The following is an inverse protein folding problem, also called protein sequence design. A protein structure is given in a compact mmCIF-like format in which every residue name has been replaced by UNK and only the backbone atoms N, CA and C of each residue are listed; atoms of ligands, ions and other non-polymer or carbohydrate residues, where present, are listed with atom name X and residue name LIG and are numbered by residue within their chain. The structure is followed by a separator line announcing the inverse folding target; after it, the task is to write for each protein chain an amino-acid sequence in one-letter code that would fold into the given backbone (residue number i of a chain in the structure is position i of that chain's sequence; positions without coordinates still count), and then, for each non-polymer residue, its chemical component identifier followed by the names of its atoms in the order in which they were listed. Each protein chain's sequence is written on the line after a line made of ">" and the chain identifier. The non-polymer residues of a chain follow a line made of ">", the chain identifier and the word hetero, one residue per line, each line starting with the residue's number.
data_IF_223381932713
#
_entry.id   IF_223381932713
#
_cell.length_a   1.000
_cell.length_b   1.000
_cell.length_c   1.000
_cell.angle_alpha   90.00
_cell.angle_beta   90.00
_cell.angle_gamma   90.00
#
_symmetry.space_group_name_H-M   'P 1'
#
loop_
_entity.id
_entity.type
_entity.pdbx_description
1 polymer ?
#
# COMPACT_ATOMS: atom_id res chain seq x y z
N UNK A 1 -1.71 -1.79 24.99
CA UNK A 1 -2.17 -0.79 23.73
C UNK A 1 -1.21 -0.57 22.65
N UNK A 2 -1.79 -0.85 21.16
CA UNK A 2 -1.01 -1.13 19.91
C UNK A 2 -1.01 0.53 19.56
N UNK A 3 0.10 0.84 19.76
CA UNK A 3 0.24 3.14 19.01
C UNK A 3 -0.22 2.45 17.65
N UNK A 4 -0.63 3.44 17.29
CA UNK A 4 -1.14 3.60 15.37
C UNK A 4 0.71 4.36 15.03
N UNK A 5 0.41 3.22 13.87
CA UNK A 5 1.91 3.50 12.90
C UNK A 5 1.62 4.16 12.21
N UNK A 6 2.49 4.79 11.94
CA UNK A 6 2.63 5.73 10.57
C UNK A 6 2.78 5.37 8.87
N UNK A 7 2.13 5.44 7.89
CA UNK A 7 1.96 4.84 6.56
C UNK A 7 1.65 5.99 5.91
N UNK A 8 2.56 5.85 4.91
CA UNK A 8 2.80 6.79 3.82
C UNK A 8 1.78 5.56 2.48
N UNK A 9 0.94 6.88 2.17
CA UNK A 9 0.18 5.99 0.98
C UNK A 9 0.41 6.71 -0.35
N UNK A 10 0.71 5.94 -1.05
CA UNK A 10 0.72 6.86 -2.43
C UNK A 10 -0.41 6.56 -3.92
N UNK A 11 -0.50 6.65 -4.69
CA UNK A 11 -1.55 6.40 -5.36
C UNK A 11 -0.76 6.52 -6.63
N UNK A 12 -1.45 5.32 -7.80
CA UNK A 12 0.02 5.12 -8.86
C UNK A 12 -0.71 3.31 -9.69
N UNK A 13 0.40 3.13 -9.87
CA UNK A 13 -0.03 1.44 -11.11
C UNK A 13 1.49 1.11 -10.99
N UNK A 14 1.15 -0.32 -10.48
CA UNK A 14 2.67 -1.04 -10.82
C UNK A 14 2.85 -1.38 -12.24
N UNK A 15 3.72 -1.26 -12.45
CA UNK A 15 4.13 -2.13 -13.70
C UNK A 15 5.60 -2.98 -13.47
N UNK A 16 5.45 -3.76 -14.56
CA UNK A 16 6.61 -4.54 -14.51
C UNK A 16 7.61 -4.69 -15.77
N UNK A 17 8.34 -3.98 -15.35
CA UNK A 17 9.58 -3.50 -16.96
C UNK A 17 9.96 -4.75 -17.36
N UNK A 18 10.92 -5.06 -18.42
CA UNK A 18 11.30 -6.01 -19.46
C UNK A 18 12.78 -7.09 -18.39
N UNK A 19 13.19 -6.29 -17.45
CA UNK A 19 14.05 -7.33 -16.67
C UNK A 19 13.29 -7.56 -15.51
N UNK A 20 11.96 -7.62 -15.29
CA UNK A 20 11.32 -8.46 -14.28
C UNK A 20 11.14 -7.71 -12.94
N UNK A 21 11.28 -6.12 -12.69
CA UNK A 21 11.44 -5.77 -11.88
C UNK A 21 9.47 -5.39 -11.69
N UNK A 22 9.64 -4.91 -10.32
CA UNK A 22 8.25 -4.32 -10.01
C UNK A 22 8.69 -2.67 -9.82
N UNK A 23 7.97 -2.00 -10.95
CA UNK A 23 8.02 -0.32 -10.38
C UNK A 23 6.72 0.40 -10.17
N UNK A 24 6.99 1.32 -9.08
CA UNK A 24 5.65 1.66 -9.15
C UNK A 24 5.37 2.92 -9.85
N UNK A 25 4.61 3.34 -10.59
CA UNK A 25 4.68 5.21 -11.48
C UNK A 25 3.35 5.37 -10.23
N UNK A 26 3.89 6.31 -9.66
CA UNK A 26 2.73 7.21 -9.09
C UNK A 26 2.29 8.68 -9.87
N UNK A 27 0.74 8.63 -9.79
CA UNK A 27 0.37 9.71 -10.30
C UNK A 27 1.05 11.04 -9.91
N UNK A 28 1.59 11.93 -10.94
CA UNK A 28 1.86 12.95 -10.68
C UNK A 28 1.56 14.08 -9.81
N UNK A 29 0.28 14.16 -9.44
CA UNK A 29 -0.46 14.76 -9.15
C UNK A 29 -0.65 14.67 -7.41
N UNK A 30 -0.10 12.99 -7.73
CA UNK A 30 0.03 12.72 -5.97
C UNK A 30 1.32 12.92 -5.03
N UNK A 31 1.31 13.75 -3.79
CA UNK A 31 2.26 14.02 -3.25
C UNK A 31 2.50 12.66 -2.20
N UNK A 32 1.54 11.97 -2.14
CA UNK A 32 1.21 11.37 -1.16
C UNK A 32 1.16 12.04 0.27
N UNK A 33 0.15 11.16 0.92
CA UNK A 33 -0.42 11.27 2.46
C UNK A 33 0.00 10.43 3.19
N UNK A 34 0.27 10.93 4.54
CA UNK A 34 0.79 10.29 5.49
C UNK A 34 -0.45 10.02 6.85
N UNK A 35 -0.94 8.94 6.71
CA UNK A 35 -1.80 8.20 8.01
C UNK A 35 -1.57 7.66 9.09
N UNK A 36 -2.32 7.68 9.99
CA UNK A 36 -2.22 7.05 11.06
C UNK A 36 -2.77 5.94 11.31
N UNK A 37 -2.79 4.64 11.41
CA UNK A 37 -3.58 3.44 10.71
C UNK A 37 -2.66 2.90 12.44
N UNK A 38 -3.94 1.95 12.64
CA UNK A 38 -3.93 1.08 14.06
C UNK A 38 -3.53 -0.35 13.44
N UNK A 39 -2.80 -1.08 14.39
CA UNK A 39 -2.17 -2.04 14.11
C UNK A 39 -3.60 -3.37 14.10
N UNK A 40 -5.00 -2.84 14.73
CA UNK A 40 -6.04 -3.51 14.78
C UNK A 40 -7.01 -3.05 13.76
N UNK A 41 -6.87 -2.68 12.95
CA UNK A 41 -7.50 -1.69 11.73
C UNK A 41 -8.31 -2.70 10.69
N UNK A 42 -9.53 -2.71 10.23
CA UNK A 42 -9.52 -3.52 9.59
C UNK A 42 -9.40 -3.30 8.12
N UNK A 43 -9.35 -4.45 7.21
CA UNK A 43 -9.36 -3.53 5.77
C UNK A 43 -10.53 -2.82 5.24
N UNK A 44 -11.81 -3.26 5.78
CA UNK A 44 -12.65 -2.10 5.51
C UNK A 44 -12.63 -0.71 5.88
N UNK A 45 -11.85 -0.51 6.78
CA UNK A 45 -11.27 0.45 7.63
C UNK A 45 -10.25 1.65 7.17
N UNK A 46 -9.53 0.74 6.62
CA UNK A 46 -8.06 1.03 5.89
C UNK A 46 -8.71 1.66 4.37
N UNK A 47 -9.50 0.86 4.13
CA UNK A 47 -10.07 1.32 2.84
C UNK A 47 -10.89 2.80 2.47
N UNK A 48 -12.00 2.55 3.74
CA UNK A 48 -12.49 4.05 4.54
C UNK A 48 -11.73 5.25 4.45
N UNK A 49 -10.56 5.51 5.26
CA UNK A 49 -9.32 5.89 5.07
C UNK A 49 -8.60 6.81 4.41
N UNK A 50 -8.49 5.50 3.56
CA UNK A 50 -7.94 5.73 2.03
C UNK A 50 -8.94 6.39 0.83
N UNK A 51 -10.27 6.50 0.92
CA UNK A 51 -11.25 6.94 -0.18
C UNK A 51 -11.47 8.27 0.74
N UNK A 52 -11.70 8.64 1.80
CA UNK A 52 -11.68 9.72 2.36
C UNK A 52 -10.85 10.66 1.84
N UNK A 53 -9.33 10.32 1.84
CA UNK A 53 -7.59 10.78 1.82
C UNK A 53 -7.78 11.45 0.78
N UNK A 54 -8.16 10.32 -0.15
CA UNK A 54 -8.12 10.32 -2.04
C UNK A 54 -9.11 10.69 -2.65
N UNK A 55 -10.45 11.17 -1.93
CA UNK A 55 -11.88 12.01 -2.14
C UNK A 55 -12.24 10.58 -3.33
N UNK A 56 -11.88 9.47 -3.08
CA UNK A 56 -12.48 8.38 -3.83
C UNK A 56 -13.42 8.68 -3.41
N UNK A 57 -14.70 8.37 -5.17
CA UNK A 57 -16.04 7.63 -4.87
C UNK A 57 -16.57 6.45 -4.42
N UNK A 58 -16.83 5.86 -3.97
CA UNK A 58 -17.63 4.44 -3.16
C UNK A 58 -17.11 3.87 -4.94
N UNK A 59 -18.34 4.32 -6.29
CA UNK A 59 -17.93 3.12 -7.14
C UNK A 59 -16.37 2.78 -7.56
N UNK A 60 -15.94 3.88 -7.47
CA UNK A 60 -13.82 3.67 -8.02
C UNK A 60 -13.21 2.66 -7.53
N UNK A 61 -12.95 1.93 -8.08
CA UNK A 61 -12.37 0.61 -8.19
C UNK A 61 -11.02 0.73 -7.12
N UNK A 62 -11.08 0.11 -6.15
CA UNK A 62 -9.76 0.51 -5.19
C UNK A 62 -9.07 -0.71 -4.63
N UNK A 63 -7.46 -1.09 -5.38
CA UNK A 63 -7.01 -2.05 -5.03
C UNK A 63 -5.33 -1.45 -4.35
N UNK A 64 -5.53 -2.47 -3.25
CA UNK A 64 -4.40 -1.77 -1.96
C UNK A 64 -3.08 -2.79 -1.88
N UNK A 65 -2.08 -2.09 -2.59
CA UNK A 65 -1.07 -3.24 -2.25
C UNK A 65 0.39 -2.81 -1.54
N UNK A 66 1.24 -3.39 -1.23
CA UNK A 66 1.93 -3.05 -0.21
C UNK A 66 3.28 -3.48 -0.75
N UNK A 67 4.53 -2.67 -0.75
CA UNK A 67 5.69 -3.37 -1.34
C UNK A 67 6.85 -3.45 -0.33
N UNK A 68 7.53 -4.47 0.25
CA UNK A 68 8.59 -4.25 1.78
C UNK A 68 9.78 -4.10 1.06
N UNK A 69 10.36 -3.23 1.80
CA UNK A 69 11.70 -3.01 1.14
C UNK A 69 12.84 -3.62 0.85
N UNK A 70 13.50 -3.58 -0.08
CA UNK A 70 14.68 -4.18 -0.92
C UNK A 70 14.95 -5.27 -0.16
N UNK A 71 15.92 -4.71 1.17
CA UNK A 71 16.23 -5.46 1.93
C UNK A 71 16.31 -6.66 2.92
N UNK A 72 14.74 -6.95 2.72
CA UNK A 72 13.32 -7.91 3.08
C UNK A 72 13.00 -8.74 1.99
N UNK A 73 13.50 -8.47 1.17
CA UNK A 73 12.80 -9.13 -0.59
C UNK A 73 14.11 -10.11 -1.31
N UNK A 74 15.33 -10.31 -0.25
CA UNK A 74 16.76 -11.09 -0.65
C UNK A 74 15.87 -12.25 -0.83
N UNK A 75 16.63 -12.86 -1.94
CA UNK A 75 17.45 -12.44 -2.92
C UNK A 75 16.78 -11.67 -3.94
N UNK A 76 15.62 -11.89 -3.99
CA UNK A 76 14.79 -11.27 -5.55
C UNK A 76 14.72 -10.14 -5.66
N UNK A 77 14.71 -9.55 -4.66
CA UNK A 77 14.40 -7.77 -4.71
C UNK A 77 13.33 -7.24 -4.75
N UNK A 78 13.48 -6.43 -5.79
CA UNK A 78 12.36 -5.63 -6.06
C UNK A 78 11.67 -6.47 -7.52
N UNK A 79 12.07 -7.47 -7.78
CA UNK A 79 11.60 -8.89 -8.89
C UNK A 79 10.28 -9.52 -8.07
N UNK A 80 10.29 -9.42 -6.81
CA UNK A 80 8.88 -10.07 -5.94
C UNK A 80 7.86 -9.30 -6.16
N UNK A 81 6.59 -9.84 -6.43
CA UNK A 81 5.49 -8.64 -6.91
C UNK A 81 5.50 -8.06 -5.60
N UNK A 82 4.56 -7.09 -5.76
CA UNK A 82 3.56 -6.20 -4.61
C UNK A 82 2.43 -7.38 -4.24
N UNK A 83 2.67 -7.14 -2.72
CA UNK A 83 1.60 -7.73 -1.82
C UNK A 83 -0.07 -7.32 -2.02
N UNK A 84 -0.72 -7.51 -2.41
CA UNK A 84 -2.46 -6.90 -2.79
C UNK A 84 -2.97 -7.52 -1.16
N UNK A 85 -3.30 -6.46 -0.77
CA UNK A 85 -4.49 -6.44 0.96
C UNK A 85 -5.86 -6.32 0.15
N UNK A 86 -6.14 -7.86 0.55
CA UNK A 86 -7.66 -8.15 0.25
C UNK A 86 -8.20 -8.22 1.54
N UNK A 87 -7.73 -8.81 2.63
CA UNK A 87 -7.90 -9.05 4.21
C UNK A 87 -7.78 -8.41 5.35
N UNK A 88 -8.32 -8.07 6.40
CA UNK A 88 -7.58 -7.62 8.13
C UNK A 88 -6.66 -8.23 8.27
N UNK A 89 -6.19 -10.09 7.95
CA UNK A 89 -5.06 -10.58 8.68
C UNK A 89 -3.75 -9.95 7.83
N UNK A 90 -3.86 -9.48 6.24
CA UNK A 90 -2.81 -8.73 5.89
C UNK A 90 -2.62 -7.49 6.07
N UNK A 91 -3.74 -6.70 6.55
CA UNK A 91 -3.35 -5.32 7.42
C UNK A 91 -2.52 -5.74 8.12
N UNK A 92 -3.04 -6.61 9.49
CA UNK A 92 -2.18 -6.82 10.59
C UNK A 92 -1.02 -7.37 10.35
N UNK A 93 -0.59 -8.07 9.03
CA UNK A 93 0.57 -8.26 8.62
C UNK A 93 1.33 -7.31 7.85
N UNK A 94 0.90 -6.76 7.21
CA UNK A 94 1.73 -5.70 6.77
C UNK A 94 2.31 -4.21 8.14
N UNK A 95 0.94 -4.18 9.22
CA UNK A 95 1.20 -2.90 10.21
C UNK A 95 2.81 -4.12 10.82
N UNK A 96 2.92 -5.15 10.92
CA UNK A 96 4.07 -5.44 11.56
C UNK A 96 5.36 -5.37 10.32
N UNK A 97 5.67 -4.68 9.40
CA UNK A 97 6.80 -3.90 8.70
C UNK A 97 7.27 -2.87 9.21
N UNK A 98 8.15 -2.38 9.35
CA UNK A 98 9.23 -1.28 9.85
C UNK A 98 8.63 -0.24 8.79
N UNK A 99 8.62 -0.35 7.60
CA UNK A 99 8.61 0.66 6.68
C UNK A 99 7.73 0.19 5.31
N UNK A 100 6.32 1.13 5.58
CA UNK A 100 4.94 0.45 4.75
C UNK A 100 4.52 1.86 3.68
N UNK A 101 4.87 1.52 2.51
CA UNK A 101 4.47 2.45 1.97
C UNK A 101 3.11 1.72 0.97
N UNK A 102 2.01 2.05 1.36
CA UNK A 102 1.01 1.70 0.54
C UNK A 102 0.59 2.00 -0.21
N UNK A 103 0.33 1.28 -1.46
CA UNK A 103 0.29 1.83 -3.10
C UNK A 103 -1.25 1.70 -3.44
N UNK A 104 -1.65 2.65 -3.77
CA UNK A 104 -3.66 2.43 -4.71
C UNK A 104 -3.09 2.38 -5.51
N UNK A 105 -3.70 1.25 -6.41
CA UNK A 105 -3.90 0.77 -7.69
C UNK A 105 -5.14 1.11 -8.14
N UNK A 106 -5.07 2.83 -8.91
CA UNK A 106 -6.19 3.28 -9.48
C UNK A 106 -6.51 2.93 -10.93
N UNK A 107 -7.65 2.71 -11.22
CA UNK A 107 -7.99 2.37 -12.96
C UNK A 107 -7.28 3.38 -13.74
#
# INVERSE_FOLDING_TARGET
>A
MSTPSPVRLFCGAWRRNDDGYWIFQRKPSDLGYRVLIKPTETFEGLETIIRDRYNLKPETPLSLAYHPPEWMLEPEGTRTPPTTITKTSEVEAMMRLPFLVLRIIGS
#
